data_IF_300328209587
#
_entry.id   IF_300328209587
#
_cell.length_a   1.000
_cell.length_b   1.000
_cell.length_c   1.000
_cell.angle_alpha   90.00
_cell.angle_beta   90.00
_cell.angle_gamma   90.00
#
_symmetry.space_group_name_H-M   'P 1'
#
loop_
_entity.id
_entity.type
_entity.pdbx_description
1 polymer ?
#
# COMPACT_ATOMS: atom_id res chain seq x y z
N UNK A 1 10.20 -2.36 -7.21
CA UNK A 1 11.06 -3.38 -6.66
C UNK A 1 12.43 -2.89 -6.06
N UNK A 2 13.01 -2.22 -5.33
CA UNK A 2 14.41 -1.63 -4.45
C UNK A 2 15.09 -2.59 -5.21
N UNK A 3 15.66 -1.53 -5.74
CA UNK A 3 17.06 -2.30 -6.65
C UNK A 3 18.21 -3.68 -5.80
N UNK A 4 18.05 -2.49 -4.62
CA UNK A 4 19.01 -3.78 -3.63
C UNK A 4 18.63 -4.99 -3.06
N UNK A 5 16.98 -5.40 -3.28
CA UNK A 5 16.75 -6.99 -3.12
C UNK A 5 16.67 -8.10 -3.87
N UNK A 6 17.03 -7.30 -5.16
CA UNK A 6 17.47 -8.22 -6.52
C UNK A 6 18.88 -8.99 -6.01
N UNK A 7 20.07 -8.43 -5.52
CA UNK A 7 20.56 -9.26 -5.09
C UNK A 7 20.60 -10.18 -4.10
N UNK A 8 19.76 -10.31 -3.18
CA UNK A 8 19.15 -11.82 -2.31
C UNK A 8 18.06 -12.26 -2.93
N UNK A 9 17.65 -12.42 -3.94
CA UNK A 9 16.27 -13.10 -4.80
C UNK A 9 16.92 -13.56 -5.94
N UNK A 10 16.34 -14.96 -6.29
CA UNK A 10 16.86 -15.77 -8.00
C UNK A 10 14.88 -15.32 -8.46
N UNK A 11 15.27 -14.09 -9.60
CA UNK A 11 13.78 -14.00 -10.19
C UNK A 11 13.49 -15.61 -11.45
N UNK A 12 12.48 -15.83 -10.99
CA UNK A 12 12.17 -17.05 -12.69
C UNK A 12 11.15 -16.43 -12.90
N UNK A 13 10.32 -17.28 -14.16
CA UNK A 13 10.15 -16.82 -15.30
C UNK A 13 8.72 -17.55 -14.89
N UNK A 14 8.44 -18.43 -13.80
CA UNK A 14 6.94 -18.32 -13.01
C UNK A 14 6.66 -17.61 -12.81
N UNK A 15 5.37 -17.26 -12.95
CA UNK A 15 3.89 -16.28 -12.56
C UNK A 15 3.31 -16.30 -11.69
N UNK A 16 2.96 -15.87 -10.82
CA UNK A 16 1.90 -16.00 -9.66
C UNK A 16 1.07 -15.48 -10.18
N UNK A 17 -0.09 -16.13 -10.81
CA UNK A 17 -1.02 -15.79 -11.35
C UNK A 17 -1.37 -14.46 -12.48
N UNK A 18 -1.60 -13.46 -12.76
CA UNK A 18 -1.39 -12.73 -13.68
C UNK A 18 -0.77 -12.15 -14.54
N UNK A 19 -0.29 -10.95 -13.33
CA UNK A 19 0.99 -10.09 -13.74
C UNK A 19 2.51 -10.54 -12.71
N UNK A 20 2.06 -11.35 -11.51
CA UNK A 20 3.28 -10.98 -11.01
C UNK A 20 4.23 -12.20 -10.76
N UNK A 21 5.72 -12.24 -11.19
CA UNK A 21 6.64 -12.89 -11.17
C UNK A 21 6.88 -13.63 -10.18
N UNK A 22 7.44 -14.57 -9.95
CA UNK A 22 8.21 -15.28 -8.83
C UNK A 22 9.39 -15.37 -8.93
N UNK A 23 10.03 -15.57 -7.17
CA UNK A 23 10.99 -15.18 -7.06
C UNK A 23 11.53 -16.41 -5.87
N UNK A 24 12.74 -16.54 -5.70
CA UNK A 24 13.01 -17.53 -4.28
C UNK A 24 14.48 -16.66 -3.56
N UNK A 25 14.22 -16.78 -2.45
CA UNK A 25 15.25 -16.71 -1.83
C UNK A 25 16.82 -16.90 -1.89
N UNK A 26 17.56 -16.13 -2.62
CA UNK A 26 19.01 -17.02 -3.14
C UNK A 26 19.41 -17.87 -2.03
N UNK A 27 19.47 -17.69 -0.54
CA UNK A 27 20.27 -18.55 0.21
C UNK A 27 19.30 -19.35 0.55
N UNK A 28 18.21 -19.62 0.73
CA UNK A 28 17.25 -20.76 0.41
C UNK A 28 17.35 -21.83 -0.56
N UNK A 29 18.16 -21.00 -2.05
CA UNK A 29 17.61 -21.96 -3.03
C UNK A 29 19.67 -22.34 -3.22
N UNK A 30 20.74 -21.89 -2.98
CA UNK A 30 21.74 -22.06 -2.72
C UNK A 30 21.82 -23.36 -1.47
N UNK A 31 21.53 -23.59 -0.57
CA UNK A 31 21.12 -23.87 0.55
C UNK A 31 20.45 -25.94 0.04
N UNK A 32 19.38 -25.25 -0.26
CA UNK A 32 18.55 -26.46 -0.40
C UNK A 32 18.20 -26.87 -2.15
N UNK A 33 18.56 -26.37 -3.37
CA UNK A 33 18.70 -26.14 -4.34
C UNK A 33 16.96 -26.63 -4.52
N UNK A 34 16.88 -26.43 -6.58
CA UNK A 34 15.78 -26.16 -7.22
C UNK A 34 14.61 -27.01 -6.56
N UNK A 35 14.77 -28.20 -6.33
CA UNK A 35 13.48 -29.10 -6.25
C UNK A 35 13.48 -29.53 -5.26
N UNK A 36 13.64 -28.97 -3.77
CA UNK A 36 13.66 -29.06 -2.32
C UNK A 36 12.08 -28.85 -2.38
N UNK A 37 11.14 -29.30 -1.40
CA UNK A 37 10.17 -29.20 -1.01
C UNK A 37 10.14 -27.81 0.07
N UNK A 38 10.84 -27.90 0.84
CA UNK A 38 11.25 -26.67 1.63
C UNK A 38 11.29 -25.09 0.89
N UNK A 39 11.79 -25.52 0.19
CA UNK A 39 11.99 -23.96 -1.19
C UNK A 39 10.67 -23.17 -1.30
N UNK A 40 10.66 -22.66 -0.69
CA UNK A 40 9.30 -21.43 -1.02
C UNK A 40 9.24 -20.85 -1.79
N UNK A 41 8.42 -20.10 -3.38
CA UNK A 41 8.08 -19.74 -4.07
C UNK A 41 7.50 -17.95 -2.86
N UNK A 42 8.05 -16.80 -3.58
CA UNK A 42 7.71 -15.74 -3.02
C UNK A 42 7.66 -14.78 -4.31
N UNK A 43 6.05 -14.16 -4.28
CA UNK A 43 5.76 -13.28 -4.82
C UNK A 43 7.06 -12.08 -5.53
N UNK A 44 7.13 -11.55 -6.35
CA UNK A 44 8.31 -10.31 -6.58
C UNK A 44 7.68 -8.97 -5.87
N UNK A 45 7.20 -9.19 -4.93
CA UNK A 45 6.66 -8.05 -4.31
C UNK A 45 7.54 -7.28 -3.16
N UNK A 46 7.99 -6.58 -2.80
CA UNK A 46 9.32 -6.03 -1.78
C UNK A 46 8.48 -6.23 -0.40
N UNK A 47 7.35 -5.80 -0.18
CA UNK A 47 6.75 -6.58 1.32
C UNK A 47 6.72 -8.08 1.49
N UNK A 48 6.65 -8.78 0.59
CA UNK A 48 6.15 -10.29 0.45
C UNK A 48 7.50 -10.74 1.01
N UNK A 49 8.66 -9.84 -0.03
CA UNK A 49 10.17 -10.72 0.11
C UNK A 49 10.57 -10.23 1.69
N UNK A 50 10.41 -9.01 1.93
CA UNK A 50 10.94 -8.29 3.17
C UNK A 50 10.12 -9.59 4.73
N UNK A 51 9.36 -9.77 4.39
CA UNK A 51 8.26 -10.57 5.35
C UNK A 51 8.86 -12.09 5.30
N UNK A 52 9.67 -12.64 4.13
CA UNK A 52 10.32 -13.84 4.00
C UNK A 52 11.27 -13.78 4.73
N UNK A 53 12.29 -12.40 4.31
CA UNK A 53 13.41 -12.50 5.22
C UNK A 53 13.30 -12.39 6.71
N UNK A 54 12.33 -12.02 6.75
CA UNK A 54 12.60 -11.69 8.67
C UNK A 54 12.29 -13.57 9.43
N UNK A 55 11.71 -13.92 8.77
CA UNK A 55 11.25 -15.23 9.32
C UNK A 55 12.14 -16.47 8.22
N UNK A 56 12.97 -16.23 7.79
CA UNK A 56 13.89 -17.01 6.72
C UNK A 56 15.41 -16.98 7.68
N UNK A 57 14.99 -18.18 8.61
CA UNK A 57 16.53 -18.55 8.97
C UNK A 57 17.74 -18.89 8.50
N UNK A 58 17.93 -19.02 7.67
CA UNK A 58 19.01 -18.92 6.58
C UNK A 58 19.48 -18.10 6.29
N UNK A 59 18.53 -16.84 6.18
CA UNK A 59 19.14 -15.81 5.61
C UNK A 59 19.41 -14.58 6.47
N UNK A 60 19.13 -15.59 7.69
CA UNK A 60 19.30 -14.49 8.97
C UNK A 60 21.08 -14.54 9.92
N UNK A 61 21.22 -16.00 9.03
CA UNK A 61 22.59 -16.78 9.44
C UNK A 61 23.70 -16.51 8.17
N UNK A 62 23.07 -16.09 7.60
CA UNK A 62 24.28 -15.94 6.40
C UNK A 62 24.39 -14.60 6.46
N UNK A 63 23.75 -13.60 6.19
CA UNK A 63 23.80 -12.37 6.27
C UNK A 63 24.19 -11.36 7.45
N UNK A 64 25.32 -10.40 7.42
CA UNK A 64 25.71 -9.30 8.37
C UNK A 64 24.34 -8.79 8.92
N UNK A 65 24.84 -8.31 10.24
CA UNK A 65 23.77 -7.05 10.76
C UNK A 65 23.62 -5.60 9.47
N UNK A 66 24.51 -5.16 8.85
CA UNK A 66 25.00 -4.09 8.26
C UNK A 66 23.87 -4.56 6.92
N UNK A 67 24.17 -5.77 5.85
CA UNK A 67 23.58 -6.19 4.80
C UNK A 67 22.20 -6.47 5.42
N UNK A 68 21.73 -6.94 6.89
CA UNK A 68 20.30 -6.82 6.61
C UNK A 68 19.39 -5.70 7.26
N UNK A 69 20.38 -4.88 7.57
CA UNK A 69 19.66 -3.39 7.58
C UNK A 69 19.66 -2.74 6.47
N UNK A 70 20.43 -3.07 5.24
CA UNK A 70 20.15 -2.11 4.43
C UNK A 70 19.02 -2.79 3.27
N UNK A 71 18.70 -3.91 3.91
CA UNK A 71 17.66 -4.92 3.24
C UNK A 71 16.33 -4.60 3.98
N UNK A 72 15.98 -4.43 5.07
CA UNK A 72 15.21 -3.79 5.98
C UNK A 72 15.18 -2.25 6.41
N UNK A 73 16.26 -1.49 6.22
CA UNK A 73 15.89 0.12 6.11
C UNK A 73 15.78 0.79 5.06
N UNK A 74 15.63 0.35 3.41
CA UNK A 74 15.64 0.86 2.45
C UNK A 74 14.00 1.09 2.31
N UNK A 75 13.86 2.13 3.51
CA UNK A 75 12.57 2.89 3.22
C UNK A 75 12.50 3.80 1.69
N UNK A 76 12.29 2.94 0.70
CA UNK A 76 11.53 3.80 -0.40
C UNK A 76 10.37 4.68 0.41
N UNK A 77 10.79 6.03 0.23
CA UNK A 77 9.78 7.00 1.05
C UNK A 77 8.52 6.53 0.30
N UNK A 78 7.32 5.62 0.47
CA UNK A 78 6.71 5.43 -0.11
C UNK A 78 5.74 6.72 0.46
N UNK A 79 5.39 8.30 -0.51
CA UNK A 79 4.11 8.67 -0.56
C UNK A 79 2.71 7.83 -0.67
N UNK A 80 2.45 6.98 0.15
CA UNK A 80 1.39 6.51 0.42
C UNK A 80 0.76 7.51 0.36
N UNK A 81 -0.15 7.99 -0.94
CA UNK A 81 -1.15 9.68 -0.19
C UNK A 81 -2.06 8.81 0.51
N UNK A 82 -1.64 9.48 2.02
CA UNK A 82 -3.02 9.43 3.37
C UNK A 82 -4.09 9.54 2.44
N UNK A 83 -4.91 8.98 1.32
CA UNK A 83 -6.74 9.54 1.22
C UNK A 83 -6.96 10.10 3.24
N UNK A 84 -7.39 11.22 3.32
CA UNK A 84 -7.88 11.48 4.05
C UNK A 84 -9.50 11.59 3.71
N UNK A 85 -9.65 10.52 4.47
CA UNK A 85 -11.72 10.66 4.27
C UNK A 85 -11.66 11.65 5.05
N UNK A 86 -11.99 12.74 3.72
CA UNK A 86 -12.98 14.02 4.31
C UNK A 86 -14.13 13.56 4.20
N UNK A 87 -14.49 13.28 6.23
CA UNK A 87 -15.59 12.80 6.82
C UNK A 87 -15.05 14.16 7.82
N UNK A 88 -15.91 15.38 7.42
CA UNK A 88 -16.77 16.54 8.37
C UNK A 88 -16.50 16.38 9.83
N UNK A 89 -15.07 17.57 10.06
CA UNK A 89 -15.41 17.86 11.32
C UNK A 89 -16.07 19.31 11.00
N UNK A 90 -17.38 19.18 11.86
CA UNK A 90 -17.80 20.42 12.08
C UNK A 90 -18.39 19.70 13.84
N UNK A 91 -18.05 19.88 14.44
CA UNK A 91 -18.57 20.60 16.26
C UNK A 91 -17.76 20.05 17.29
N UNK A 92 -16.73 21.49 17.03
CA UNK A 92 -16.63 22.18 18.59
C UNK A 92 -16.97 23.12 18.84
N UNK A 93 -18.21 23.46 19.91
CA UNK A 93 -18.57 24.58 20.16
C UNK A 93 -18.02 25.18 21.73
N UNK A 94 -17.53 25.78 22.19
CA UNK A 94 -18.17 26.20 23.49
C UNK A 94 -18.24 27.76 23.24
N UNK A 95 -19.75 28.09 22.84
CA UNK A 95 -20.45 29.35 23.43
C UNK A 95 -19.40 30.63 24.48
N UNK A 96 -19.60 32.06 23.34
CA UNK A 96 -19.79 33.06 24.02
C UNK A 96 -20.22 34.15 23.14
N UNK A 97 -21.61 34.71 23.50
CA UNK A 97 -22.61 36.04 23.16
C UNK A 97 -22.36 36.51 22.09
N UNK A 98 -23.25 37.31 22.01
CA UNK A 98 -23.81 37.64 20.66
C UNK A 98 -23.88 39.18 20.08
N UNK A 99 -23.75 39.47 18.70
CA UNK A 99 -23.71 40.62 18.27
C UNK A 99 -25.30 40.24 17.11
N UNK A 100 -25.99 41.38 17.14
CA UNK A 100 -26.96 41.17 16.26
C UNK A 100 -26.44 41.12 14.86
N UNK A 101 -27.09 41.29 13.50
CA UNK A 101 -26.89 42.37 12.54
C UNK A 101 -28.12 41.39 11.66
N UNK A 102 -29.13 41.79 11.72
CA UNK A 102 -30.85 41.47 10.86
C UNK A 102 -30.27 41.98 9.46
N UNK A 103 -30.21 41.06 8.40
CA UNK A 103 -30.41 41.25 7.03
C UNK A 103 -31.08 39.98 6.41
N UNK A 104 -32.82 40.52 6.74
CA UNK A 104 -33.99 39.70 6.27
C UNK A 104 -33.74 39.90 4.69
N UNK A 105 -34.07 39.27 3.87
CA UNK A 105 -34.51 39.49 2.40
C UNK A 105 -34.96 38.36 1.96
N UNK A 106 -36.22 38.17 1.19
CA UNK A 106 -37.61 37.26 1.42
C UNK A 106 -36.89 36.43 0.19
N UNK A 107 -38.06 35.53 -0.32
CA UNK A 107 -37.94 35.14 -1.00
C UNK A 107 -38.22 35.36 -2.84
N UNK A 108 -38.19 35.13 -4.00
CA UNK A 108 -39.51 35.20 -5.03
C UNK A 108 -39.03 34.09 -5.88
N UNK A 109 -40.31 33.18 -6.09
CA UNK A 109 -40.82 31.63 -6.98
C UNK A 109 -40.42 32.32 -8.59
N UNK A 110 -40.58 31.59 -9.28
CA UNK A 110 -40.62 31.33 -10.71
C UNK A 110 -41.13 29.66 -10.98
N UNK A 111 -41.50 28.84 -11.24
CA UNK A 111 -42.78 28.82 -12.01
C UNK A 111 -42.14 28.90 -13.55
N UNK A 112 -42.89 27.62 -14.63
CA UNK A 112 -43.28 26.97 -15.08
C UNK A 112 -42.44 25.72 -15.72
N UNK A 113 -43.82 24.39 -15.74
CA UNK A 113 -43.92 23.84 -17.07
C UNK A 113 -43.50 23.92 -18.11
N UNK A 114 -43.08 23.12 -19.09
CA UNK A 114 -44.26 21.55 -20.33
C UNK A 114 -43.61 20.54 -20.62
N UNK A 115 -44.57 19.65 -20.62
CA UNK A 115 -44.82 18.79 -21.83
C UNK A 115 -43.74 18.07 -22.38
N UNK A 116 -43.87 16.39 -22.72
CA UNK A 116 -45.32 15.78 -23.40
C UNK A 116 -45.06 14.19 -22.75
N UNK A 117 -46.12 13.09 -23.59
CA UNK A 117 -46.36 11.86 -23.32
C UNK A 117 -45.47 11.28 -24.70
N UNK A 118 -45.08 10.07 -24.33
CA UNK A 118 -46.37 9.09 -25.38
C UNK A 118 -46.21 7.69 -24.98
N UNK A 119 -47.83 7.39 -25.33
CA UNK A 119 -48.26 5.78 -25.37
C UNK A 119 -48.46 4.39 -24.71
#
# INVERSE_FOLDING_TARGET
MVQTLKKYIISTNKKSGATNKLCYCRVCYNKLGEDHPNLKTIADKTDRILKHFKNCQNFQDLYSQQEKDEVFNSKEESHLGKRKRADDSLLSDPLDEPSQLLIRRDSISSRSSSTSLPS
#
